data_IF_403583334754
#
_entry.id   IF_403583334754
#
_cell.length_a   1.000
_cell.length_b   1.000
_cell.length_c   1.000
_cell.angle_alpha   90.00
_cell.angle_beta   90.00
_cell.angle_gamma   90.00
#
_symmetry.space_group_name_H-M   'P 1'
#
loop_
_entity.id
_entity.type
_entity.pdbx_description
1 polymer ?
#
# COMPACT_ATOMS: atom_id res chain seq x y z
N UNK A 1 -6.99 1.36 0.88
CA UNK A 1 -7.52 0.01 0.40
C UNK A 1 -6.26 -1.01 0.06
N UNK A 2 -6.37 -2.50 0.55
CA UNK A 2 -5.65 -2.98 0.59
C UNK A 2 -6.13 -4.48 0.27
N UNK A 3 -5.74 -5.42 -0.31
CA UNK A 3 -6.04 -6.70 -0.65
C UNK A 3 -6.59 -7.96 0.11
N UNK A 4 -5.37 -7.57 0.90
CA UNK A 4 -5.34 -8.75 2.15
C UNK A 4 -6.29 -8.69 2.98
N UNK A 5 -7.37 -7.48 2.80
CA UNK A 5 -8.82 -7.26 3.48
C UNK A 5 -9.92 -7.54 2.91
N UNK A 6 -9.35 -8.55 2.14
CA UNK A 6 -10.64 -9.29 1.09
C UNK A 6 -10.69 -10.76 1.37
N UNK A 7 -12.07 -10.85 1.18
CA UNK A 7 -12.25 -11.98 1.17
C UNK A 7 -13.04 -12.77 -0.41
N UNK A 8 -12.30 -13.78 -0.76
CA UNK A 8 -12.92 -14.36 -1.96
C UNK A 8 -13.33 -15.92 -1.98
N UNK A 9 -14.50 -16.19 -2.89
CA UNK A 9 -15.21 -17.82 -3.02
C UNK A 9 -14.12 -18.32 -3.71
N UNK A 10 -14.63 -19.95 -3.26
CA UNK A 10 -13.72 -20.78 -3.78
C UNK A 10 -13.60 -20.42 -5.93
N UNK A 11 -14.78 -19.68 -6.10
CA UNK A 11 -14.67 -19.15 -7.58
C UNK A 11 -14.04 -18.04 -7.99
N UNK A 12 -13.41 -17.37 -6.79
CA UNK A 12 -12.34 -16.12 -7.32
C UNK A 12 -12.89 -15.20 -6.88
N UNK A 13 -14.38 -15.24 -6.74
CA UNK A 13 -15.34 -13.68 -6.40
C UNK A 13 -15.22 -13.06 -5.62
N UNK A 14 -15.06 -11.73 -5.68
CA UNK A 14 -14.87 -10.82 -4.20
C UNK A 14 -16.45 -10.84 -3.39
N UNK A 15 -16.52 -11.38 -2.11
CA UNK A 15 -17.45 -11.63 -1.21
C UNK A 15 -17.75 -10.84 -0.08
N UNK A 16 -16.43 -10.56 0.15
CA UNK A 16 -16.56 -9.62 1.84
C UNK A 16 -15.21 -8.49 1.23
N UNK A 17 -15.18 -7.42 1.90
CA UNK A 17 -14.16 -6.57 1.88
C UNK A 17 -14.25 -6.33 3.96
N UNK A 18 -13.18 -6.30 4.59
CA UNK A 18 -13.08 -6.18 6.01
C UNK A 18 -12.22 -4.83 6.19
N UNK A 19 -12.14 -4.40 7.42
CA UNK A 19 -11.12 -3.45 8.08
C UNK A 19 -11.80 -2.13 7.76
N UNK A 20 -12.93 -1.46 7.94
CA UNK A 20 -13.22 -0.62 7.92
C UNK A 20 -13.46 0.81 8.65
N UNK A 21 -12.38 0.52 9.38
CA UNK A 21 -11.45 1.63 10.70
C UNK A 21 -11.29 2.72 9.99
N UNK A 22 -10.45 3.14 8.98
CA UNK A 22 -10.20 3.91 8.80
C UNK A 22 -10.94 4.60 7.37
N UNK A 23 -12.28 4.10 6.89
CA UNK A 23 -12.86 4.16 5.76
C UNK A 23 -13.02 5.68 6.48
N UNK A 24 -13.50 6.45 5.09
CA UNK A 24 -14.03 8.01 5.65
C UNK A 24 -14.56 8.12 4.21
N UNK A 25 -14.23 9.57 3.74
CA UNK A 25 -15.42 10.43 2.94
C UNK A 25 -14.20 11.07 2.34
N UNK A 26 -13.16 10.66 1.03
CA UNK A 26 -12.06 11.52 0.35
C UNK A 26 -12.27 10.93 -0.98
N UNK A 27 -10.91 12.17 -2.03
CA UNK A 27 -10.44 11.52 -2.76
C UNK A 27 -10.57 10.04 -2.95
N UNK A 28 -11.08 9.55 -4.51
CA UNK A 28 -10.95 7.74 -4.38
C UNK A 28 -9.22 7.31 -5.17
N UNK A 29 -8.36 8.33 -5.67
CA UNK A 29 -6.93 7.95 -5.89
C UNK A 29 -6.47 8.06 -4.99
N UNK A 30 -6.87 8.55 -3.56
CA UNK A 30 -5.47 7.90 -2.17
C UNK A 30 -6.37 6.64 -2.00
N UNK A 31 -7.21 5.73 -2.30
CA UNK A 31 -7.08 4.40 -2.19
C UNK A 31 -6.86 3.54 -3.27
N UNK A 32 -6.59 4.10 -4.56
CA UNK A 32 -5.61 3.62 -5.12
C UNK A 32 -4.19 3.69 -5.75
N UNK A 33 -3.91 4.80 -5.31
CA UNK A 33 -2.52 5.10 -4.50
C UNK A 33 -2.46 4.47 -3.29
N UNK A 34 -3.11 3.76 -2.03
CA UNK A 34 -2.43 3.33 -1.30
C UNK A 34 -2.69 1.54 -2.20
N UNK A 35 -3.46 1.23 -2.95
CA UNK A 35 -3.28 0.05 -2.88
C UNK A 35 -2.24 -0.45 -4.19
N UNK A 36 -1.76 0.78 -5.32
CA UNK A 36 -0.49 0.36 -5.87
C UNK A 36 1.06 0.54 -4.87
N UNK A 37 1.00 1.06 -3.83
CA UNK A 37 1.89 0.55 -2.87
C UNK A 37 2.11 -0.36 -1.85
N UNK A 38 1.12 -1.21 -2.18
CA UNK A 38 1.36 -2.55 -1.92
C UNK A 38 1.19 -3.40 -3.07
N UNK A 39 1.29 -2.86 -3.81
CA UNK A 39 1.04 -3.78 -5.23
C UNK A 39 2.16 -4.06 -5.34
N UNK A 40 2.36 -5.99 -5.59
CA UNK A 40 3.46 -6.37 -6.11
C UNK A 40 3.88 -6.34 -7.69
N UNK A 41 4.59 -5.53 -8.03
CA UNK A 41 5.07 -5.97 -10.17
C UNK A 41 6.11 -6.26 -9.49
N UNK A 42 5.97 -7.55 -11.01
CA UNK A 42 7.08 -8.23 -11.35
C UNK A 42 8.79 -7.73 -12.00
N UNK A 43 8.05 -6.15 -12.89
CA UNK A 43 8.87 -5.87 -13.35
C UNK A 43 9.60 -4.45 -12.37
N UNK A 44 9.19 -4.10 -11.25
CA UNK A 44 9.41 -2.68 -10.34
C UNK A 44 9.96 -3.57 -8.90
N UNK A 45 10.54 -2.86 -7.92
CA UNK A 45 11.50 -2.91 -6.76
C UNK A 45 10.03 -3.19 -5.92
N UNK A 46 9.64 -3.89 -5.09
CA UNK A 46 9.20 -4.53 -3.79
C UNK A 46 9.59 -4.30 -3.01
N UNK A 47 9.56 -3.55 -1.95
CA UNK A 47 9.20 -2.73 -0.24
C UNK A 47 10.10 -3.98 0.40
N UNK A 48 10.38 -4.08 1.44
CA UNK A 48 10.65 -5.09 2.13
C UNK A 48 9.91 -5.49 3.16
N UNK A 49 9.09 -3.92 3.47
CA UNK A 49 8.18 -4.30 4.16
C UNK A 49 6.53 -4.93 4.01
N UNK A 50 6.34 -5.00 2.96
CA UNK A 50 5.29 -5.16 2.26
C UNK A 50 5.23 -6.69 2.38
N UNK A 51 6.55 -7.85 2.61
CA UNK A 51 6.88 -8.89 3.49
C UNK A 51 6.63 -9.58 1.79
N UNK A 52 6.99 -11.13 2.21
CA UNK A 52 6.84 -11.77 0.93
C UNK A 52 5.10 -12.14 0.40
N UNK A 53 4.16 -11.45 1.08
CA UNK A 53 3.06 -11.42 1.25
C UNK A 53 2.53 -10.36 0.07
N UNK A 54 3.40 -9.38 -0.55
CA UNK A 54 3.13 -8.46 -1.16
C UNK A 54 2.16 -9.31 -2.49
N UNK A 55 1.12 -8.70 -3.06
CA UNK A 55 0.34 -9.18 -3.70
C UNK A 55 1.04 -9.73 -4.98
N UNK A 56 1.30 -11.33 -4.85
CA UNK A 56 2.02 -11.75 -5.81
C UNK A 56 1.26 -13.55 -5.85
N UNK A 57 0.31 -13.66 -6.20
CA UNK A 57 -0.29 -14.15 -6.33
C UNK A 57 -0.96 -14.59 -7.80
N UNK A 58 -0.19 -15.34 -8.19
CA UNK A 58 -0.82 -15.68 -10.31
C UNK A 58 0.21 -14.70 -11.03
N UNK A 59 0.18 -14.35 -12.23
CA UNK A 59 0.52 -13.05 -13.40
C UNK A 59 -0.52 -12.21 -12.69
N UNK A 60 0.06 -11.48 -12.39
CA UNK A 60 -0.73 -10.40 -11.77
C UNK A 60 -0.69 -8.89 -13.05
N UNK A 61 -1.27 -8.26 -12.98
CA UNK A 61 -1.57 -7.20 -13.33
C UNK A 61 -0.29 -6.05 -13.06
N UNK A 62 0.36 -5.83 -13.74
CA UNK A 62 1.72 -4.56 -13.60
C UNK A 62 0.68 -3.47 -13.27
N UNK A 63 1.38 -2.63 -12.33
CA UNK A 63 1.07 -1.35 -11.90
C UNK A 63 0.45 -0.59 -13.44
N UNK A 64 0.76 -0.10 -14.25
CA UNK A 64 0.27 0.42 -15.11
C UNK A 64 -1.36 -0.08 -15.72
N UNK A 65 -1.32 -1.20 -15.78
CA UNK A 65 -2.92 -2.31 -16.09
C UNK A 65 -3.97 -2.19 -14.91
N UNK A 66 -3.62 -1.87 -14.23
CA UNK A 66 -4.13 -1.82 -12.39
C UNK A 66 -4.83 -0.09 -12.59
N UNK A 67 -3.94 0.55 -12.38
CA UNK A 67 -4.20 2.50 -13.51
C UNK A 67 -5.15 2.37 -14.52
N UNK A 68 -4.82 1.60 -15.71
CA UNK A 68 -5.78 1.79 -17.14
C UNK A 68 -6.83 0.72 -16.36
N UNK A 69 -7.27 0.11 -15.84
CA UNK A 69 -8.28 -0.94 -15.32
C UNK A 69 -9.18 0.08 -14.81
N UNK A 70 -8.64 0.65 -13.61
CA UNK A 70 -9.45 1.15 -12.60
C UNK A 70 -9.78 2.53 -13.48
N UNK A 71 -9.36 3.51 -14.22
CA UNK A 71 -9.53 4.49 -15.08
C UNK A 71 -11.22 4.10 -16.35
N UNK A 72 -10.72 3.25 -16.52
CA UNK A 72 -11.84 2.57 -17.52
C UNK A 72 -12.82 2.16 -17.39
N UNK A 73 -13.13 1.30 -15.73
CA UNK A 73 -14.20 1.34 -15.00
C UNK A 73 -15.06 2.33 -14.21
N UNK A 74 -14.25 3.29 -14.15
CA UNK A 74 -14.79 4.82 -12.69
C UNK A 74 -14.66 5.59 -14.01
N UNK A 75 -14.03 5.97 -14.83
CA UNK A 75 -13.67 7.57 -15.58
C UNK A 75 -13.45 7.99 -14.84
N UNK A 76 -12.66 7.94 -13.93
CA UNK A 76 -11.61 9.19 -13.39
C UNK A 76 -10.39 9.60 -13.91
N UNK A 77 -10.39 10.47 -13.81
CA UNK A 77 -8.39 10.86 -14.47
C UNK A 77 -7.69 10.23 -13.25
N UNK A 78 -6.63 9.84 -13.54
CA UNK A 78 -5.49 8.98 -13.25
C UNK A 78 -4.20 9.99 -13.40
N UNK A 79 -4.27 10.89 -13.87
CA UNK A 79 -2.93 11.62 -15.04
C UNK A 79 -2.23 11.98 -13.27
N UNK A 80 -3.18 12.33 -11.76
CA UNK A 80 -2.20 12.65 -11.10
C UNK A 80 -1.52 11.34 -9.98
N UNK A 81 -1.93 10.04 -10.78
CA UNK A 81 -1.43 8.61 -9.49
C UNK A 81 -0.22 8.46 -8.91
N UNK A 82 0.89 9.26 -9.96
CA UNK A 82 2.19 9.24 -8.76
C UNK A 82 2.21 10.12 -7.85
N UNK A 83 1.38 10.84 -7.78
CA UNK A 83 1.26 11.94 -6.19
C UNK A 83 0.42 11.12 -5.61
N UNK A 84 -0.51 10.45 -5.73
CA UNK A 84 -1.07 9.83 -4.62
C UNK A 84 -0.63 8.47 -4.23
N UNK A 85 0.58 7.77 -4.81
CA UNK A 85 0.73 7.12 -4.54
C UNK A 85 2.37 7.02 -3.85
N UNK A 86 3.44 8.56 -4.33
CA UNK A 86 4.08 8.67 -3.55
C UNK A 86 3.51 9.48 -1.98
N UNK A 87 2.58 10.26 -2.20
CA UNK A 87 1.34 10.39 -0.25
C UNK A 87 1.26 8.96 0.06
N UNK A 88 0.83 7.71 -0.75
CA UNK A 88 0.44 6.81 -0.10
C UNK A 88 2.27 5.78 0.79
N UNK A 89 3.18 6.14 -0.19
CA UNK A 89 4.50 5.56 0.38
C UNK A 89 4.83 6.20 1.99
N UNK A 90 4.86 7.86 1.63
CA UNK A 90 4.83 9.12 2.84
C UNK A 90 3.93 8.57 4.33
N UNK A 91 2.40 7.97 4.02
CA UNK A 91 1.49 7.64 4.87
C UNK A 91 2.40 6.86 5.70
N UNK A 92 2.67 5.46 4.62
CA UNK A 92 2.94 4.19 5.23
C UNK A 92 4.27 4.57 6.08
N UNK A 93 5.18 5.14 5.80
CA UNK A 93 6.60 5.59 6.34
C UNK A 93 5.84 6.45 8.04
N UNK A 94 4.89 7.31 7.72
CA UNK A 94 4.94 7.69 9.40
C UNK A 94 3.84 6.58 10.20
N UNK A 95 3.72 5.92 9.44
CA UNK A 95 2.95 4.71 10.63
C UNK A 95 3.84 3.52 11.19
N UNK A 96 4.47 3.31 10.18
CA UNK A 96 5.94 2.96 10.51
C UNK A 96 6.71 3.27 11.85
N UNK A 97 7.03 4.76 11.49
CA UNK A 97 7.91 5.62 12.33
C UNK A 97 7.08 5.68 13.88
N UNK A 98 5.75 5.64 13.78
CA UNK A 98 5.16 5.70 14.80
C UNK A 98 5.07 4.17 15.67
N UNK A 99 4.77 3.41 14.97
CA UNK A 99 5.36 2.58 15.48
C UNK A 99 6.61 1.97 16.55
N UNK A 100 7.56 1.95 15.83
CA UNK A 100 8.71 2.31 16.19
C UNK A 100 8.93 3.00 17.25
N UNK A 101 8.69 4.62 17.33
CA UNK A 101 8.84 5.31 18.10
C UNK A 101 7.65 4.67 19.99
N UNK A 102 6.93 4.01 19.47
CA UNK A 102 6.18 3.14 20.44
C UNK A 102 7.14 2.27 21.58
N UNK A 103 7.85 1.76 20.57
CA UNK A 103 8.49 0.42 20.94
C UNK A 103 10.19 0.95 21.55
N UNK A 104 10.71 2.45 20.68
CA UNK A 104 11.63 2.84 21.49
C UNK A 104 11.34 3.70 22.85
N UNK A 105 10.31 4.27 23.11
CA UNK A 105 9.89 4.33 24.24
C UNK A 105 8.88 3.97 25.50
N UNK A 106 9.24 2.12 24.81
CA UNK A 106 9.10 1.12 26.12
C UNK A 106 7.31 1.25 26.27
N UNK A 107 6.73 1.34 25.36
CA UNK A 107 5.03 1.71 25.46
C UNK A 107 4.39 0.02 25.05
N UNK A 108 5.69 -0.57 23.81
CA UNK A 108 5.02 -1.80 23.77
C UNK A 108 6.79 -3.21 24.07
N UNK A 109 6.66 -4.12 24.20
CA UNK A 109 7.74 -4.90 24.48
C UNK A 109 7.95 -6.04 23.06
N UNK A 110 7.31 -5.66 22.17
CA UNK A 110 7.25 -6.99 20.39
C UNK A 110 8.55 -6.47 19.95
N UNK A 111 9.38 -7.34 20.50
CA UNK A 111 11.03 -7.18 19.38
C UNK A 111 10.59 -7.16 17.94
N UNK A 112 9.53 -7.53 17.20
CA UNK A 112 9.26 -7.43 15.88
C UNK A 112 9.17 -6.06 15.84
N UNK A 113 8.70 -5.09 16.37
CA UNK A 113 9.19 -3.46 15.84
C UNK A 113 10.17 -2.98 15.64
N UNK A 114 11.42 -3.62 16.72
CA UNK A 114 12.61 -2.86 16.22
C UNK A 114 13.31 -3.09 15.10
N UNK A 115 12.76 -3.84 13.99
CA UNK A 115 13.02 -4.12 12.60
C UNK A 115 12.41 -2.57 11.78
N UNK A 116 11.74 -2.14 12.45
CA UNK A 116 11.25 -0.94 11.90
C UNK A 116 12.09 0.19 11.52
N UNK A 117 13.12 0.45 12.76
CA UNK A 117 14.00 1.36 12.18
C UNK A 117 14.28 1.77 10.85
N UNK A 118 15.18 0.70 10.20
CA UNK A 118 15.73 1.09 8.69
C UNK A 118 14.26 1.48 7.63
N UNK A 119 13.33 1.12 8.21
CA UNK A 119 11.64 1.01 7.19
C UNK A 119 11.12 2.18 7.26
N UNK A 120 11.13 2.85 7.81
CA UNK A 120 10.68 4.28 7.34
C UNK A 120 11.41 5.11 6.32
N UNK A 121 12.68 5.42 6.90
CA UNK A 121 13.57 5.71 5.47
C UNK A 121 13.30 5.88 4.38
N UNK A 122 13.42 4.33 4.25
CA UNK A 122 13.06 3.54 3.01
C UNK A 122 12.16 3.93 2.46
N UNK A 123 10.94 4.05 3.08
CA UNK A 123 9.40 4.06 2.53
C UNK A 123 9.48 5.82 2.05
N UNK A 124 10.16 6.40 2.77
CA UNK A 124 10.48 8.18 2.54
C UNK A 124 11.11 8.25 1.21
N UNK A 125 12.31 8.01 1.43
CA UNK A 125 12.94 7.87 0.08
C UNK A 125 12.31 7.15 -1.27
N UNK A 126 11.36 6.24 -1.49
CA UNK A 126 10.78 4.86 -2.20
C UNK A 126 9.26 6.30 -2.53
N UNK A 127 8.27 7.76 -1.43
CA UNK A 127 7.87 8.43 -2.05
C UNK A 127 8.51 9.40 -2.61
N UNK A 128 9.94 10.01 -2.45
CA UNK A 128 10.21 10.60 -3.27
C UNK A 128 10.43 10.44 -4.80
N UNK A 129 11.15 9.24 -4.97
CA UNK A 129 11.51 8.30 -6.24
C UNK A 129 10.16 8.64 -7.12
N UNK A 130 8.86 8.37 -6.50
CA UNK A 130 7.81 8.54 -6.84
C UNK A 130 7.27 10.00 -7.29
N UNK A 131 7.84 10.73 -6.96
CA UNK A 131 7.31 11.82 -6.83
C UNK A 131 8.03 12.40 -7.88
N UNK A 132 9.49 12.28 -8.04
CA UNK A 132 10.38 12.52 -9.50
C UNK A 132 10.13 12.20 -10.54
#
# INVERSE_FOLDING_TARGET
YKLDNTMFSADAELIAVFDWDMATRGDPLVDLGTLLAYWADPEAPTYPIFGERAVALAPSMGRDEVVAAYAAATGFDVSAIRYYEGLAYYRIAVIIEQIYARYVRGQTADERFARFEPLAPILADAAVAVLS
#
